data_IF_643145662249
#
_entry.id   IF_643145662249
#
_cell.length_a   1.000
_cell.length_b   1.000
_cell.length_c   1.000
_cell.angle_alpha   90.00
_cell.angle_beta   90.00
_cell.angle_gamma   90.00
#
_symmetry.space_group_name_H-M   'P 1'
#
loop_
_entity.id
_entity.type
_entity.pdbx_description
1 polymer ?
#
# COMPACT_ATOMS: atom_id res chain seq x y z
N UNK A 1 -44.81 -20.73 -10.95
CA UNK A 1 -43.59 -19.53 -10.65
C UNK A 1 -43.29 -20.88 -9.26
N UNK A 2 -42.00 -21.79 -8.94
CA UNK A 2 -41.56 -22.35 -8.21
C UNK A 2 -40.39 -21.64 -7.23
N UNK A 3 -41.37 -21.55 -6.05
CA UNK A 3 -40.05 -20.45 -5.29
C UNK A 3 -38.88 -21.69 -4.58
N UNK A 4 -37.73 -21.48 -5.35
CA UNK A 4 -36.64 -21.97 -4.95
C UNK A 4 -36.15 -21.98 -3.49
N UNK A 5 -36.08 -23.05 -3.07
CA UNK A 5 -35.82 -23.37 -1.71
C UNK A 5 -33.92 -22.82 -1.41
N UNK A 6 -34.07 -21.64 -0.55
CA UNK A 6 -32.87 -20.95 0.09
C UNK A 6 -32.15 -22.56 0.93
N UNK A 7 -31.03 -22.35 0.82
CA UNK A 7 -29.99 -23.39 1.21
C UNK A 7 -30.78 -23.08 2.97
N UNK A 8 -30.61 -24.53 3.89
CA UNK A 8 -31.00 -24.56 5.47
C UNK A 8 -29.57 -24.42 6.72
N UNK A 9 -29.34 -23.07 6.84
CA UNK A 9 -28.33 -22.90 7.82
C UNK A 9 -28.91 -23.60 9.08
N UNK A 10 -28.09 -25.14 8.95
CA UNK A 10 -28.78 -25.38 10.84
C UNK A 10 -27.28 -25.52 11.32
N UNK A 11 -27.16 -24.94 12.72
CA UNK A 11 -25.68 -24.73 13.70
C UNK A 11 -26.19 -26.55 14.23
N UNK A 12 -25.10 -27.31 14.56
CA UNK A 12 -24.68 -28.21 14.82
C UNK A 12 -23.55 -28.24 15.74
N UNK A 13 -23.76 -28.03 17.21
CA UNK A 13 -22.81 -28.76 18.09
C UNK A 13 -21.88 -28.21 18.87
N UNK A 14 -21.15 -28.06 20.23
CA UNK A 14 -20.58 -27.00 20.82
C UNK A 14 -19.51 -26.60 20.51
N UNK A 15 -18.50 -27.33 19.17
CA UNK A 15 -17.26 -26.88 18.87
C UNK A 15 -17.75 -26.11 16.87
N UNK A 16 -18.76 -24.97 16.78
CA UNK A 16 -18.59 -24.26 15.68
C UNK A 16 -18.08 -24.69 14.73
N UNK A 17 -17.89 -25.88 14.42
CA UNK A 17 -17.94 -26.49 12.57
C UNK A 17 -19.21 -26.35 12.21
N UNK A 18 -19.20 -25.36 11.16
CA UNK A 18 -20.77 -25.25 9.97
C UNK A 18 -20.06 -26.21 8.66
N UNK A 19 -21.25 -26.78 7.72
CA UNK A 19 -21.26 -27.16 7.06
C UNK A 19 -22.52 -26.74 5.98
N UNK A 20 -22.19 -26.67 4.64
CA UNK A 20 -22.91 -26.29 3.34
C UNK A 20 -23.39 -27.35 2.57
N UNK A 21 -24.49 -28.25 2.98
CA UNK A 21 -25.18 -29.22 1.78
C UNK A 21 -25.35 -28.62 0.38
N UNK A 22 -24.50 -28.60 -0.84
CA UNK A 22 -25.17 -27.97 -2.01
C UNK A 22 -25.51 -29.72 -2.52
N UNK A 23 -26.57 -29.65 -2.52
CA UNK A 23 -27.56 -30.64 -3.38
C UNK A 23 -27.86 -29.54 -5.00
N UNK A 24 -27.09 -30.53 -6.13
CA UNK A 24 -27.15 -30.26 -7.26
C UNK A 24 -27.95 -31.43 -7.51
N UNK A 25 -29.81 -30.89 -8.39
CA UNK A 25 -30.24 -32.01 -9.34
C UNK A 25 -29.68 -32.63 -10.24
N UNK A 26 -29.24 -33.26 -10.49
CA UNK A 26 -28.87 -34.48 -11.92
C UNK A 26 -29.92 -35.29 -12.16
N UNK A 27 -30.49 -35.04 -13.44
CA UNK A 27 -31.18 -35.48 -13.73
C UNK A 27 -31.37 -37.00 -13.33
N UNK A 28 -32.48 -37.99 -13.64
CA UNK A 28 -32.75 -39.43 -12.93
C UNK A 28 -31.31 -40.15 -13.84
N UNK A 29 -30.91 -40.71 -13.04
CA UNK A 29 -29.66 -41.75 -13.13
C UNK A 29 -28.60 -41.61 -12.68
N UNK A 30 -27.87 -40.85 -12.41
CA UNK A 30 -26.52 -40.94 -11.84
C UNK A 30 -26.78 -40.90 -10.01
N UNK A 31 -26.66 -42.20 -9.41
CA UNK A 31 -26.52 -41.94 -8.09
C UNK A 31 -25.58 -40.75 -7.52
N UNK A 32 -25.82 -39.75 -6.61
CA UNK A 32 -25.21 -39.04 -6.48
C UNK A 32 -23.76 -38.96 -5.39
N UNK A 33 -22.90 -38.84 -5.94
CA UNK A 33 -21.36 -39.04 -5.69
C UNK A 33 -21.37 -36.93 -4.30
N UNK A 34 -21.48 -37.52 -3.21
CA UNK A 34 -21.84 -35.73 -2.36
C UNK A 34 -20.04 -35.70 -2.30
N UNK A 35 -19.71 -34.58 -2.54
CA UNK A 35 -18.40 -34.05 -2.20
C UNK A 35 -18.60 -33.41 -0.59
N UNK A 36 -17.63 -33.97 0.26
CA UNK A 36 -17.79 -33.09 1.60
C UNK A 36 -16.78 -31.81 1.86
N UNK A 37 -16.85 -30.62 1.61
CA UNK A 37 -15.32 -29.89 1.84
C UNK A 37 -16.47 -29.27 3.42
N UNK A 38 -15.22 -29.93 4.26
CA UNK A 38 -15.50 -29.20 5.65
C UNK A 38 -14.17 -27.82 5.28
N UNK A 39 -14.59 -26.89 5.63
CA UNK A 39 -14.44 -26.00 6.05
C UNK A 39 -14.11 -25.00 7.39
N UNK A 40 -12.62 -25.49 8.11
CA UNK A 40 -11.87 -25.03 9.16
C UNK A 40 -12.49 -23.57 8.72
N UNK A 41 -13.05 -22.73 10.29
CA UNK A 41 -12.67 -21.42 10.47
C UNK A 41 -11.46 -20.76 10.34
N UNK A 42 -10.90 -20.28 9.59
CA UNK A 42 -9.69 -19.66 9.70
C UNK A 42 -9.31 -18.90 10.55
N UNK A 43 -8.60 -19.19 11.28
CA UNK A 43 -7.81 -18.62 12.64
C UNK A 43 -7.40 -17.36 12.18
N UNK A 44 -8.05 -16.33 12.81
CA UNK A 44 -7.71 -14.56 12.77
C UNK A 44 -6.39 -14.87 12.37
N UNK A 45 -5.82 -14.25 11.30
CA UNK A 45 -4.39 -13.92 11.29
C UNK A 45 -4.09 -13.10 12.53
N UNK A 46 -3.11 -12.99 13.47
CA UNK A 46 -2.54 -12.29 13.96
C UNK A 46 -2.17 -10.79 12.97
N UNK A 47 -2.89 -9.33 13.44
CA UNK A 47 -3.00 -8.33 12.72
C UNK A 47 -1.55 -8.11 12.17
N UNK A 48 -1.48 -8.56 10.77
CA UNK A 48 -0.15 -8.83 10.05
C UNK A 48 0.85 -7.50 10.56
N UNK A 49 2.01 -7.95 11.11
CA UNK A 49 3.06 -6.63 11.64
C UNK A 49 3.42 -5.94 10.36
N UNK A 50 3.06 -4.68 10.29
CA UNK A 50 3.62 -3.87 8.96
C UNK A 50 4.67 -4.63 8.36
N UNK A 51 4.95 -3.93 7.11
CA UNK A 51 6.38 -4.36 7.17
C UNK A 51 7.98 -3.70 7.36
N UNK A 52 8.99 -4.39 7.63
CA UNK A 52 9.74 -3.66 8.38
C UNK A 52 11.11 -3.68 7.28
N UNK A 53 11.53 -2.06 7.38
CA UNK A 53 12.38 -1.77 6.42
C UNK A 53 13.64 -2.29 6.27
N UNK A 54 14.22 -2.38 7.00
CA UNK A 54 15.69 -3.58 7.00
C UNK A 54 15.34 -4.85 6.18
N UNK A 55 14.16 -5.12 5.57
CA UNK A 55 14.12 -6.19 4.80
C UNK A 55 14.12 -5.58 3.85
N UNK A 56 14.36 -4.56 3.02
CA UNK A 56 14.86 -4.12 1.83
C UNK A 56 15.62 -4.39 1.48
N UNK A 57 17.20 -4.36 2.35
CA UNK A 57 18.42 -4.74 2.05
C UNK A 57 19.15 -5.87 2.86
N UNK A 58 18.09 -7.06 3.07
CA UNK A 58 18.30 -8.48 3.68
C UNK A 58 17.90 -9.30 3.25
N UNK A 59 17.06 -9.29 2.35
CA UNK A 59 16.71 -10.06 1.70
C UNK A 59 16.20 -10.06 0.14
N UNK A 60 16.05 -10.95 -0.62
CA UNK A 60 15.87 -10.71 -2.07
C UNK A 60 14.09 -9.87 -2.80
N UNK A 61 14.77 -9.26 -3.25
CA UNK A 61 13.66 -7.94 -4.14
C UNK A 61 12.74 -8.63 -4.20
N UNK A 62 12.63 -9.99 -4.75
CA UNK A 62 11.06 -10.47 -5.56
C UNK A 62 10.37 -11.24 -3.88
N UNK A 63 11.02 -11.62 -2.75
CA UNK A 63 10.41 -11.49 -1.63
C UNK A 63 9.93 -10.62 -1.36
N UNK A 64 10.82 -9.34 -1.09
CA UNK A 64 10.13 -7.92 -0.58
C UNK A 64 8.95 -7.41 -1.32
N UNK A 65 8.95 -7.53 -2.87
CA UNK A 65 8.14 -7.31 -3.75
C UNK A 65 6.52 -7.92 -3.28
N UNK A 66 6.75 -9.51 -3.53
CA UNK A 66 5.77 -10.39 -2.59
C UNK A 66 4.82 -10.13 -1.13
N UNK A 67 5.75 -9.77 -0.41
CA UNK A 67 5.45 -9.16 0.80
C UNK A 67 4.72 -8.32 1.11
N UNK A 68 5.18 -6.67 0.44
CA UNK A 68 4.92 -5.68 0.61
C UNK A 68 3.48 -5.81 -0.65
N UNK A 69 3.12 -6.05 -1.42
CA UNK A 69 2.31 -6.53 -2.62
C UNK A 69 1.08 -7.22 -1.60
N UNK A 70 1.22 -8.20 -0.83
CA UNK A 70 0.62 -9.28 -0.02
C UNK A 70 -0.40 -8.18 1.23
N UNK A 71 0.67 -7.20 1.32
CA UNK A 71 -0.09 -6.12 2.27
C UNK A 71 -0.69 -4.90 2.02
N UNK A 72 -0.63 -4.64 0.49
CA UNK A 72 -1.35 -3.59 -0.16
C UNK A 72 -2.71 -3.80 0.34
N UNK A 73 -3.27 -2.24 0.58
CA UNK A 73 -4.85 -2.10 0.61
C UNK A 73 -5.08 -1.08 0.34
N UNK A 74 -6.13 -0.84 -0.65
CA UNK A 74 -6.56 0.41 -1.15
C UNK A 74 -7.78 0.77 -0.86
N UNK A 75 -8.16 1.83 -0.88
CA UNK A 75 -10.06 2.55 -0.62
C UNK A 75 -9.98 3.65 -1.10
N UNK A 76 -10.88 3.77 -2.26
CA UNK A 76 -11.58 5.10 -2.58
C UNK A 76 -12.40 5.72 -1.78
N UNK A 77 -11.83 7.18 -1.38
CA UNK A 77 -12.61 8.51 -0.47
C UNK A 77 -13.77 9.17 -1.17
N UNK A 78 -14.08 9.16 -2.33
CA UNK A 78 -14.65 9.84 -2.73
C UNK A 78 -13.86 11.22 -3.45
N UNK A 79 -14.69 11.94 -4.72
CA UNK A 79 -14.26 12.91 -5.11
C UNK A 79 -12.97 12.73 -5.97
N UNK A 80 -13.09 11.33 -6.48
CA UNK A 80 -11.58 11.34 -7.35
C UNK A 80 -10.04 10.93 -6.40
N UNK A 81 -10.66 10.87 -4.78
CA UNK A 81 -9.24 9.96 -4.35
C UNK A 81 -9.66 8.73 -3.68
N UNK A 82 -8.29 8.09 -3.90
CA UNK A 82 -7.89 7.28 -2.98
C UNK A 82 -6.58 7.16 -2.33
N UNK A 83 -7.12 5.96 -1.58
CA UNK A 83 -5.87 6.02 -0.75
C UNK A 83 -5.13 4.50 -0.30
N UNK A 84 -3.95 4.38 -0.46
CA UNK A 84 -3.28 2.67 -0.55
C UNK A 84 -2.36 2.65 0.96
N UNK A 85 -1.78 1.26 1.01
CA UNK A 85 -0.95 1.10 2.00
C UNK A 85 0.25 1.04 1.11
N UNK A 86 0.97 1.79 1.02
CA UNK A 86 2.56 1.54 0.36
C UNK A 86 3.73 1.10 1.49
N UNK A 87 4.81 0.36 1.09
CA UNK A 87 5.91 -0.54 1.60
C UNK A 87 4.93 -1.36 2.56
N UNK A 88 4.02 -2.11 2.48
CA UNK A 88 3.63 -2.55 3.68
C UNK A 88 3.21 -2.03 5.06
N UNK A 89 3.25 -0.44 4.94
CA UNK A 89 3.83 -0.11 6.11
C UNK A 89 2.83 1.41 6.17
N UNK A 90 3.05 2.32 5.09
CA UNK A 90 2.77 3.73 5.18
C UNK A 90 1.36 3.78 4.10
N UNK A 91 0.50 5.05 4.63
CA UNK A 91 -0.55 5.42 3.87
C UNK A 91 -0.45 6.35 2.86
N UNK A 92 -0.58 5.93 1.35
CA UNK A 92 -0.55 7.33 0.54
C UNK A 92 -1.46 7.74 0.08
N UNK A 93 -2.02 9.11 -0.25
CA UNK A 93 -3.32 9.32 -0.80
C UNK A 93 -2.75 9.68 -2.33
N UNK A 94 -4.06 8.70 -3.33
CA UNK A 94 -3.85 8.59 -4.93
C UNK A 94 -4.61 9.52 -5.78
N UNK A 95 -4.03 10.02 -6.35
CA UNK A 95 -5.40 10.51 -7.08
C UNK A 95 -6.06 9.55 -8.15
N UNK A 96 -7.10 9.37 -8.36
CA UNK A 96 -7.73 8.18 -9.12
C UNK A 96 -7.48 8.68 -10.45
N UNK A 97 -7.05 10.04 -10.79
CA UNK A 97 -6.98 10.75 -12.43
C UNK A 97 -5.42 9.86 -12.62
N UNK A 98 -4.57 9.58 -11.47
CA UNK A 98 -3.06 9.43 -11.67
C UNK A 98 -3.03 8.20 -12.72
N UNK A 99 -2.57 8.20 -14.07
CA UNK A 99 -2.63 6.48 -15.04
C UNK A 99 -1.10 5.85 -14.62
N UNK A 100 -0.12 6.95 -14.08
CA UNK A 100 0.97 6.93 -14.33
C UNK A 100 1.56 6.40 -12.96
N UNK A 101 1.59 6.87 -11.73
CA UNK A 101 2.05 6.49 -10.90
C UNK A 101 0.85 5.66 -9.94
N UNK A 102 -0.09 5.79 -9.81
CA UNK A 102 -1.87 5.61 -9.04
C UNK A 102 -1.66 4.15 -9.63
N UNK A 103 -1.85 3.23 -10.34
CA UNK A 103 -2.16 1.64 -10.64
C UNK A 103 -1.08 0.93 -9.85
N UNK A 104 -0.06 1.22 -10.08
CA UNK A 104 1.13 0.78 -9.17
C UNK A 104 0.98 0.48 -7.64
N UNK A 105 0.88 1.88 -7.09
CA UNK A 105 0.40 2.21 -5.56
C UNK A 105 -0.66 1.80 -5.23
N UNK A 106 -1.83 1.46 -5.95
CA UNK A 106 -2.92 1.20 -5.36
C UNK A 106 -2.95 -0.68 -5.98
N UNK A 107 -2.48 -1.18 -6.79
CA UNK A 107 -2.27 -2.45 -6.68
C UNK A 107 -1.37 -3.43 -6.53
N UNK A 108 -0.07 -2.61 -6.37
CA UNK A 108 1.19 -3.35 -5.93
C UNK A 108 1.61 -2.76 -4.05
N UNK A 109 1.27 -1.52 -4.09
CA UNK A 109 2.00 -1.20 -3.11
C UNK A 109 3.47 -0.66 -2.93
N UNK A 110 3.99 -0.62 -3.89
CA UNK A 110 5.59 0.02 -4.17
C UNK A 110 5.77 0.76 -5.89
N UNK A 111 6.46 1.27 -5.71
CA UNK A 111 7.12 1.81 -6.91
C UNK A 111 8.65 1.68 -7.34
N UNK A 112 9.19 1.36 -8.18
CA UNK A 112 10.64 1.13 -8.47
C UNK A 112 11.17 0.38 -7.83
N UNK A 113 11.07 -0.67 -7.64
CA UNK A 113 11.60 -1.41 -6.11
C UNK A 113 12.94 -1.70 -6.07
N UNK A 114 13.98 -1.25 -7.51
CA UNK A 114 15.33 -0.87 -7.75
C UNK A 114 15.75 0.06 -6.62
N UNK A 115 15.01 1.22 -6.62
CA UNK A 115 15.19 3.04 -6.38
C UNK A 115 14.73 2.52 -4.93
N UNK A 116 13.99 2.09 -4.97
CA UNK A 116 13.49 2.18 -2.94
C UNK A 116 14.56 1.45 -2.30
N UNK A 117 15.08 0.70 -2.94
CA UNK A 117 16.03 -0.16 -2.13
C UNK A 117 17.78 0.59 -2.35
N UNK A 118 17.89 0.75 -3.85
CA UNK A 118 18.55 2.37 -3.26
C UNK A 118 18.85 3.32 -2.38
N UNK A 119 17.67 3.81 -1.57
CA UNK A 119 17.60 5.01 -1.24
C UNK A 119 18.04 4.32 -0.20
N UNK A 120 16.83 2.87 0.37
CA UNK A 120 17.53 2.43 1.54
C UNK A 120 19.10 2.08 2.09
N UNK A 121 19.46 1.92 0.95
CA UNK A 121 20.94 1.64 1.19
C UNK A 121 21.69 2.53 1.28
N UNK A 122 21.02 4.12 0.80
CA UNK A 122 22.39 5.23 0.67
C UNK A 122 21.88 6.21 2.10
N UNK A 123 20.71 6.39 2.29
CA UNK A 123 19.99 7.44 3.61
C UNK A 123 20.65 6.11 4.97
N UNK A 124 20.70 6.90 5.55
CA UNK A 124 21.17 6.40 6.82
C UNK A 124 20.49 7.47 8.28
N UNK A 125 20.05 6.70 9.09
CA UNK A 125 19.99 7.61 10.28
C UNK A 125 20.83 9.25 10.23
N UNK A 126 20.15 10.12 10.77
CA UNK A 126 20.21 11.47 11.17
C UNK A 126 20.68 11.90 9.95
N UNK A 127 20.96 11.61 8.73
CA UNK A 127 20.85 12.63 7.64
C UNK A 127 19.72 13.49 7.29
N UNK A 128 20.21 14.39 6.63
CA UNK A 128 19.20 15.58 6.18
C UNK A 128 19.46 15.05 4.60
N UNK A 129 18.01 15.14 4.01
CA UNK A 129 18.06 14.57 2.35
C UNK A 129 17.07 15.40 1.52
N UNK A 130 17.17 15.35 0.50
CA UNK A 130 16.01 16.28 -0.53
C UNK A 130 15.26 15.32 -1.46
N UNK A 131 14.08 15.00 -1.40
CA UNK A 131 13.36 14.82 -2.46
C UNK A 131 12.82 15.44 -3.44
N UNK A 132 12.84 15.67 -4.45
CA UNK A 132 12.69 16.34 -5.88
C UNK A 132 11.60 15.91 -6.96
N UNK A 133 10.53 16.49 -6.75
CA UNK A 133 9.27 15.74 -7.38
C UNK A 133 9.02 14.59 -6.13
N UNK A 134 9.14 15.21 -5.17
CA UNK A 134 8.13 14.02 -4.50
C UNK A 134 7.03 13.36 -4.63
N UNK A 135 6.11 13.94 -5.47
CA UNK A 135 5.29 13.56 -6.35
C UNK A 135 3.85 13.30 -5.05
N UNK A 136 3.01 12.25 -4.60
CA UNK A 136 2.37 11.53 -4.15
C UNK A 136 3.23 11.75 -2.21
N UNK A 137 5.00 11.21 -2.52
CA UNK A 137 5.12 10.98 -1.15
C UNK A 137 5.64 9.41 -0.99
N UNK A 138 5.99 8.84 -1.85
CA UNK A 138 6.29 7.57 -1.95
C UNK A 138 7.73 7.49 -1.00
N UNK A 139 8.88 8.10 -1.78
CA UNK A 139 10.16 8.37 -1.50
C UNK A 139 10.04 9.10 -0.08
N UNK A 140 9.79 10.28 -0.38
CA UNK A 140 9.76 10.88 1.36
C UNK A 140 9.32 10.55 2.28
N UNK A 141 8.58 9.56 2.27
CA UNK A 141 7.59 8.89 3.37
C UNK A 141 8.64 7.62 3.79
N UNK A 142 9.35 6.84 2.64
CA UNK A 142 10.74 6.07 3.01
C UNK A 142 12.00 6.44 3.63
N UNK A 143 12.08 7.90 2.87
CA UNK A 143 13.60 8.37 3.54
C UNK A 143 13.81 8.95 5.15
N UNK A 144 12.09 9.52 5.31
CA UNK A 144 11.95 9.94 6.54
C UNK A 144 11.91 8.81 7.67
N UNK A 145 11.67 7.43 7.56
CA UNK A 145 11.60 6.68 8.31
C UNK A 145 12.84 6.10 8.77
N UNK A 146 13.95 6.10 7.49
CA UNK A 146 15.12 5.65 7.43
C UNK A 146 16.23 6.79 8.44
N UNK A 147 15.92 8.22 7.84
CA UNK A 147 16.50 9.44 8.60
C UNK A 147 16.46 9.07 10.44
N UNK A 148 15.19 9.01 10.56
CA UNK A 148 14.90 8.43 12.17
C UNK A 148 15.05 9.63 12.63
N UNK A 149 14.46 9.72 13.94
CA UNK A 149 14.13 11.35 14.99
C UNK A 149 15.22 12.27 14.21
N UNK A 150 16.68 11.85 14.61
CA UNK A 150 17.55 12.81 14.27
C UNK A 150 17.46 13.31 12.86
N UNK A 151 17.13 12.94 12.08
CA UNK A 151 17.03 13.24 10.77
C UNK A 151 15.72 14.23 9.98
N UNK A 152 16.22 14.59 8.87
CA UNK A 152 15.44 15.64 7.92
C UNK A 152 15.29 15.17 6.91
N UNK A 153 13.58 16.09 6.67
CA UNK A 153 13.62 15.00 4.60
C UNK A 153 12.97 16.46 4.23
N UNK A 154 13.15 17.16 3.19
CA UNK A 154 13.09 18.41 2.63
C UNK A 154 12.52 17.84 1.37
N UNK A 155 11.05 17.99 1.12
CA UNK A 155 10.67 17.42 0.24
C UNK A 155 9.72 18.83 -0.93
N UNK A 156 10.24 18.27 -1.97
CA UNK A 156 10.00 19.39 -3.37
C UNK A 156 8.85 18.94 -4.22
N UNK A 157 7.28 19.40 -4.12
CA UNK A 157 6.35 19.01 -5.34
C UNK A 157 6.25 20.10 -6.09
N UNK A 158 6.23 20.16 -7.81
CA UNK A 158 5.60 21.45 -8.31
C UNK A 158 4.45 21.64 -8.65
N UNK A 159 3.30 20.20 -8.73
CA UNK A 159 2.09 20.11 -8.97
C UNK A 159 0.98 20.99 -7.66
N UNK A 160 0.65 21.98 -7.74
CA UNK A 160 0.03 22.25 -6.37
C UNK A 160 -1.20 21.64 -5.72
N UNK A 161 -1.59 20.45 -6.94
CA UNK A 161 -2.63 19.38 -6.72
C UNK A 161 -1.80 18.35 -6.18
N UNK A 162 -1.05 17.64 -6.57
CA UNK A 162 -0.55 16.58 -6.37
C UNK A 162 0.52 16.64 -4.81
N UNK A 163 0.95 18.15 -4.46
CA UNK A 163 1.34 18.70 -3.43
C UNK A 163 0.47 18.86 -2.64
N UNK A 164 -1.01 19.15 -2.58
CA UNK A 164 -1.94 18.74 -1.38
C UNK A 164 -1.87 17.46 -1.44
N UNK A 165 -1.96 16.29 -1.99
CA UNK A 165 -1.85 15.08 -1.84
C UNK A 165 -0.84 14.28 -0.60
N UNK A 166 0.83 14.86 -1.15
CA UNK A 166 1.67 14.74 -0.62
C UNK A 166 2.00 15.44 0.87
N UNK A 167 0.47 16.60 1.19
CA UNK A 167 1.02 16.97 2.41
C UNK A 167 -0.03 16.16 3.35
N UNK A 168 -0.83 15.68 2.63
CA UNK A 168 -2.24 14.56 3.67
C UNK A 168 -1.31 13.61 3.22
N UNK A 169 -0.45 13.07 2.53
CA UNK A 169 0.17 11.72 2.87
C UNK A 169 1.07 11.29 3.92
N UNK A 170 1.80 12.72 4.00
CA UNK A 170 2.98 13.23 5.21
C UNK A 170 2.48 13.43 6.92
N UNK A 171 1.34 13.99 6.28
CA UNK A 171 0.27 13.88 7.69
C UNK A 171 -0.23 13.12 8.58
N UNK A 172 -0.41 11.53 7.81
CA UNK A 172 -1.34 10.53 7.96
C UNK A 172 -0.58 10.13 9.13
N UNK A 173 -1.06 9.84 10.45
CA UNK A 173 -0.33 8.70 11.22
C UNK A 173 0.30 7.63 10.22
N UNK A 174 1.05 7.52 9.63
CA UNK A 174 2.10 6.27 9.92
C UNK A 174 3.44 6.31 10.91
N UNK A 175 4.30 5.43 11.39
CA UNK A 175 4.96 5.84 12.36
C UNK A 175 6.60 6.29 11.89
N UNK A 176 6.62 7.45 10.77
CA UNK A 176 7.99 7.65 10.78
C UNK A 176 8.37 8.45 11.81
N UNK A 177 9.99 8.17 12.22
CA UNK A 177 10.29 8.79 13.79
C UNK A 177 10.69 10.12 13.36
N UNK A 178 10.88 10.61 12.41
CA UNK A 178 11.37 12.23 12.17
C UNK A 178 10.71 12.92 11.48
N UNK A 179 11.11 14.39 11.32
CA UNK A 179 10.38 15.30 10.93
C UNK A 179 10.40 15.69 9.67
N UNK A 180 8.93 15.55 9.31
CA UNK A 180 9.37 15.95 7.40
C UNK A 180 8.46 17.36 7.14
N UNK A 181 9.92 18.34 6.46
CA UNK A 181 9.14 19.83 5.70
C UNK A 181 8.64 19.45 4.85
N UNK A 182 7.24 19.69 3.89
CA UNK A 182 7.05 19.76 3.00
C UNK A 182 7.21 21.30 2.45
N UNK A 183 7.82 22.25 1.61
CA UNK A 183 7.19 23.56 0.78
C UNK A 183 6.59 23.46 -0.48
N UNK A 184 5.69 24.58 -0.64
CA UNK A 184 5.45 24.82 -1.74
C UNK A 184 6.92 26.08 -2.35
N UNK A 185 7.06 25.33 -3.75
CA UNK A 185 8.29 26.98 -4.09
C UNK A 185 7.54 27.56 -4.67
N UNK A 186 7.59 28.88 -4.11
CA UNK A 186 7.30 29.96 -5.18
C UNK A 186 8.24 30.35 -6.46
N UNK A 187 7.78 30.26 -7.85
CA UNK A 187 8.59 30.67 -8.89
C UNK A 187 9.32 29.61 -9.56
N UNK A 188 8.46 28.62 -9.59
CA UNK A 188 9.30 27.75 -10.74
C UNK A 188 9.44 28.31 -12.70
N UNK A 189 8.92 29.51 -12.82
CA UNK A 189 8.66 30.12 -14.16
C UNK A 189 10.30 30.82 -14.22
N UNK A 190 11.02 31.25 -13.14
CA UNK A 190 12.02 31.88 -13.04
C UNK A 190 13.48 30.94 -12.82
N UNK A 191 13.65 29.88 -12.61
CA UNK A 191 14.48 28.71 -12.71
C UNK A 191 14.86 27.50 -13.29
N UNK A 192 14.05 28.64 -14.42
CA UNK A 192 15.64 27.84 -15.94
C UNK A 192 16.41 28.52 -16.11
N UNK A 193 17.43 29.23 -15.31
CA UNK A 193 18.66 30.01 -15.59
C UNK A 193 19.42 29.43 -14.05
N UNK A 194 19.43 28.26 -13.96
CA UNK A 194 20.25 27.64 -12.73
C UNK A 194 20.91 26.55 -13.09
N UNK A 195 20.36 26.02 -14.39
CA UNK A 195 21.02 24.33 -14.55
C UNK A 195 22.20 24.98 -16.10
N UNK A 196 23.02 26.01 -16.14
CA UNK A 196 24.00 26.73 -16.96
C UNK A 196 25.07 26.82 -16.01
N UNK A 197 25.22 26.97 -15.05
CA UNK A 197 26.58 27.10 -14.42
C UNK A 197 27.00 25.23 -13.57
N UNK A 198 26.85 24.14 -13.87
CA UNK A 198 27.45 23.38 -13.72
C UNK A 198 27.54 22.29 -14.97
N UNK A 199 28.26 23.18 -16.11
CA UNK A 199 28.71 21.88 -17.15
C UNK A 199 30.03 22.12 -17.07
#
# INVERSE_FOLDING_TARGET
MRRGRLARWRSGGRHGRGYLEVARNFGAGLRGASVRLTFEPARPAPAPRLFELDRLNTRPRGENEAEIRLRCASAFLGRGVSVCRVLGRYKLFVDGLDYGLGPHLLLDGYWEMWTTEAIARAVKPGMTVVDVGANLGYFTLLMADLVGAGGRVHAFEPNPQIATLLARSVSMPSRPRSTIRSSKVPGWASMGRCLDAYC
#
